data_IF_470505166853
#
_entry.id   IF_470505166853
#
_cell.length_a   1.000
_cell.length_b   1.000
_cell.length_c   1.000
_cell.angle_alpha   90.00
_cell.angle_beta   90.00
_cell.angle_gamma   90.00
#
_symmetry.space_group_name_H-M   'P 1'
#
loop_
_entity.id
_entity.type
_entity.pdbx_description
1 polymer ?
#
# COMPACT_ATOMS: atom_id res chain seq x y z
N UNK A 1 -34.58 -4.18 -25.22
CA UNK A 1 -34.51 -4.71 -23.64
C UNK A 1 -34.09 -6.26 -24.26
N UNK A 2 -32.54 -6.71 -23.56
CA UNK A 2 -32.47 -7.91 -23.86
C UNK A 2 -31.10 -8.02 -22.64
N UNK A 3 -31.37 -8.53 -22.04
CA UNK A 3 -30.93 -8.73 -20.66
C UNK A 3 -29.76 -9.83 -21.18
N UNK A 4 -28.44 -9.38 -21.09
CA UNK A 4 -27.06 -10.07 -21.23
C UNK A 4 -26.66 -10.30 -19.89
N UNK A 5 -26.71 -12.22 -20.05
CA UNK A 5 -25.98 -12.46 -18.92
C UNK A 5 -24.74 -12.48 -18.72
N UNK A 6 -24.11 -11.60 -17.34
CA UNK A 6 -22.96 -12.41 -17.15
C UNK A 6 -22.79 -13.31 -16.33
N UNK A 7 -22.19 -14.48 -17.43
CA UNK A 7 -20.64 -15.63 -17.06
C UNK A 7 -19.65 -15.00 -16.28
N UNK A 8 -20.17 -15.45 -14.92
CA UNK A 8 -18.57 -15.28 -13.86
C UNK A 8 -17.81 -16.51 -14.55
N UNK A 9 -16.27 -16.33 -14.54
CA UNK A 9 -15.19 -17.46 -14.97
C UNK A 9 -14.90 -17.28 -13.52
N UNK A 10 -15.26 -18.55 -12.93
CA UNK A 10 -14.14 -18.69 -11.74
C UNK A 10 -12.94 -19.89 -12.32
N UNK A 11 -11.50 -19.15 -11.55
CA UNK A 11 -10.39 -19.38 -11.95
C UNK A 11 -10.29 -20.84 -11.55
N UNK A 12 -10.36 -21.72 -12.39
CA UNK A 12 -10.01 -23.44 -11.86
C UNK A 12 -8.34 -23.36 -11.64
N UNK A 13 -8.37 -23.76 -10.29
CA UNK A 13 -6.73 -24.42 -9.88
C UNK A 13 -6.16 -25.52 -10.14
N UNK A 14 -5.22 -25.13 -11.48
CA UNK A 14 -4.41 -26.04 -11.86
C UNK A 14 -3.75 -27.20 -10.70
N UNK A 15 -4.58 -27.92 -9.82
CA UNK A 15 -3.67 -28.88 -9.03
C UNK A 15 -2.46 -29.47 -9.73
N UNK A 16 -1.51 -29.55 -9.49
CA UNK A 16 -0.23 -30.24 -9.99
C UNK A 16 0.13 -31.11 -8.51
N UNK A 17 -0.26 -32.18 -8.57
CA UNK A 17 -0.14 -33.52 -7.46
C UNK A 17 1.42 -34.09 -8.84
N UNK A 18 2.37 -33.53 -7.20
CA UNK A 18 3.52 -34.39 -6.70
C UNK A 18 3.25 -35.33 -6.20
N UNK A 19 3.64 -36.89 -6.81
CA UNK A 19 3.58 -37.59 -6.11
C UNK A 19 4.89 -37.68 -4.97
N UNK A 20 4.91 -37.81 -3.24
CA UNK A 20 5.86 -37.98 -2.97
C UNK A 20 5.95 -39.47 -2.27
N UNK A 21 7.02 -39.93 -2.66
CA UNK A 21 6.83 -41.60 -1.61
C UNK A 21 7.26 -41.63 -0.66
N UNK A 22 6.48 -42.38 0.54
CA UNK A 22 6.56 -41.99 1.79
C UNK A 22 8.12 -42.65 2.14
N UNK A 23 9.23 -42.22 3.04
CA UNK A 23 9.99 -42.62 3.65
C UNK A 23 9.45 -42.81 4.94
N UNK A 24 9.75 -44.40 5.45
CA UNK A 24 9.37 -45.21 6.93
C UNK A 24 10.26 -44.07 7.78
N UNK A 25 9.37 -43.94 9.20
CA UNK A 25 10.26 -43.10 10.24
C UNK A 25 11.37 -44.13 11.00
N UNK A 26 12.30 -43.61 10.97
CA UNK A 26 13.28 -43.93 11.72
C UNK A 26 13.09 -44.61 13.36
N UNK A 27 13.76 -45.96 13.45
CA UNK A 27 13.11 -46.74 14.59
C UNK A 27 13.71 -45.78 15.99
N UNK A 28 13.15 -45.97 17.15
CA UNK A 28 13.10 -45.03 18.60
C UNK A 28 14.59 -45.52 19.33
N UNK A 29 15.19 -44.53 19.62
CA UNK A 29 16.72 -44.05 19.96
C UNK A 29 16.19 -44.84 21.55
N UNK A 30 17.28 -46.16 22.08
CA UNK A 30 17.44 -46.51 23.20
C UNK A 30 17.39 -45.22 24.34
N UNK A 31 16.72 -45.42 25.14
CA UNK A 31 16.62 -44.54 26.73
C UNK A 31 17.98 -45.03 27.55
N UNK A 32 18.85 -43.71 28.03
CA UNK A 32 20.04 -44.16 28.91
C UNK A 32 19.20 -45.07 30.37
N UNK A 33 19.70 -46.06 30.68
CA UNK A 33 19.61 -46.54 31.80
C UNK A 33 19.86 -45.57 32.76
N UNK A 34 19.14 -45.33 34.37
CA UNK A 34 19.15 -44.05 35.18
C UNK A 34 20.76 -45.10 35.91
N UNK A 35 21.97 -43.51 36.17
CA UNK A 35 23.15 -43.93 37.06
C UNK A 35 22.66 -44.03 38.28
N UNK A 36 22.90 -45.25 39.28
CA UNK A 36 22.85 -45.40 40.88
C UNK A 36 23.61 -43.75 41.72
N UNK A 37 22.93 -43.25 42.28
CA UNK A 37 22.99 -42.26 43.71
C UNK A 37 23.88 -42.54 44.13
N UNK A 38 25.04 -41.40 44.47
CA UNK A 38 26.21 -42.43 46.04
C UNK A 38 25.72 -41.89 46.98
N UNK A 39 25.93 -43.01 48.02
CA UNK A 39 25.44 -42.87 49.55
C UNK A 39 26.06 -41.92 50.00
N UNK A 40 25.37 -41.37 51.00
CA UNK A 40 25.80 -39.82 51.54
C UNK A 40 26.57 -40.53 52.98
N UNK A 41 27.75 -39.95 53.09
CA UNK A 41 28.84 -40.08 54.39
C UNK A 41 28.06 -39.10 55.55
N UNK A 42 28.05 -39.93 56.90
CA UNK A 42 27.76 -39.07 57.56
C UNK A 42 28.70 -37.94 58.09
N UNK A 43 27.83 -36.84 58.02
CA UNK A 43 28.59 -35.51 58.33
C UNK A 43 29.19 -35.60 60.26
N UNK A 44 30.41 -35.17 60.54
CA UNK A 44 30.45 -34.41 61.80
C UNK A 44 29.90 -33.24 62.17
N UNK A 45 29.12 -33.44 63.62
CA UNK A 45 28.43 -32.57 64.14
C UNK A 45 29.16 -31.95 65.14
N UNK A 46 29.58 -30.40 64.32
CA UNK A 46 30.08 -29.39 64.30
C UNK A 46 29.14 -28.64 65.54
N UNK A 47 29.47 -27.86 66.61
CA UNK A 47 29.31 -27.15 67.98
C UNK A 47 28.32 -25.83 67.10
N UNK A 48 27.66 -25.46 67.57
CA UNK A 48 27.06 -24.34 67.04
C UNK A 48 27.53 -22.70 67.30
N UNK A 49 28.02 -22.57 66.07
CA UNK A 49 28.56 -21.42 65.68
C UNK A 49 27.45 -19.58 66.46
N UNK A 50 28.31 -18.77 66.98
CA UNK A 50 26.88 -17.30 67.05
C UNK A 50 26.44 -17.18 65.85
N UNK A 51 25.20 -16.72 65.45
CA UNK A 51 24.40 -16.35 64.70
C UNK A 51 25.02 -14.58 64.79
N UNK A 52 25.50 -14.58 63.30
CA UNK A 52 25.79 -13.08 63.45
C UNK A 52 24.46 -12.10 63.34
N UNK A 53 24.62 -10.79 63.79
CA UNK A 53 24.00 -10.14 63.69
C UNK A 53 23.26 -9.72 62.17
N UNK A 54 21.79 -9.62 62.34
CA UNK A 54 21.30 -9.05 60.74
C UNK A 54 22.10 -8.39 59.84
N UNK A 55 22.63 -8.06 58.66
CA UNK A 55 23.04 -7.36 57.80
C UNK A 55 21.93 -5.99 57.60
N UNK A 56 22.62 -4.75 57.79
CA UNK A 56 21.26 -3.59 57.71
C UNK A 56 21.25 -3.89 56.18
N UNK A 57 19.50 -3.88 56.16
CA UNK A 57 19.39 -4.24 55.04
C UNK A 57 19.85 -3.46 53.61
N UNK A 58 19.86 -3.13 52.40
CA UNK A 58 20.10 -2.80 51.37
C UNK A 58 19.13 -1.48 51.25
N UNK A 59 19.79 0.24 51.49
CA UNK A 59 19.08 1.00 50.79
C UNK A 59 18.29 0.92 49.34
N UNK A 60 16.89 1.28 49.59
CA UNK A 60 16.55 0.73 47.94
C UNK A 60 17.49 1.74 47.24
N UNK A 61 17.52 1.37 46.26
CA UNK A 61 18.35 2.03 44.76
C UNK A 61 17.30 3.37 44.32
N UNK A 62 17.65 4.21 44.42
CA UNK A 62 17.23 5.32 43.90
C UNK A 62 16.34 5.19 42.32
N UNK A 63 14.94 5.06 43.07
CA UNK A 63 13.95 4.83 41.44
C UNK A 63 14.23 5.66 40.45
N UNK A 64 14.50 5.04 39.67
CA UNK A 64 15.12 5.29 38.03
C UNK A 64 14.51 6.44 37.83
N UNK A 65 15.11 7.99 37.84
CA UNK A 65 14.33 9.01 37.39
C UNK A 65 13.12 8.85 36.24
N UNK A 66 11.90 9.11 36.63
CA UNK A 66 11.05 8.82 35.29
C UNK A 66 11.40 9.81 34.31
N UNK A 67 12.20 9.32 32.93
CA UNK A 67 12.21 9.89 31.52
C UNK A 67 11.30 10.67 31.37
N UNK A 68 11.38 12.28 31.21
CA UNK A 68 10.79 13.53 31.37
C UNK A 68 9.56 12.31 30.39
N UNK A 69 8.16 12.79 30.76
CA UNK A 69 7.13 12.21 29.80
C UNK A 69 6.97 13.05 28.64
N UNK A 70 7.25 12.50 27.73
CA UNK A 70 7.35 13.76 26.43
C UNK A 70 5.92 14.09 26.41
N UNK A 71 5.31 15.28 26.67
CA UNK A 71 4.15 15.61 26.55
C UNK A 71 3.73 15.35 25.07
N UNK A 72 2.66 14.90 24.41
CA UNK A 72 2.67 15.00 23.07
C UNK A 72 1.85 16.52 22.85
N UNK A 73 3.35 17.05 22.32
CA UNK A 73 2.98 18.71 22.24
C UNK A 73 1.85 18.65 20.91
N UNK A 74 0.87 19.04 21.43
CA UNK A 74 -0.10 19.72 20.44
C UNK A 74 0.29 20.18 19.64
N UNK A 75 1.79 21.40 19.58
CA UNK A 75 1.96 22.08 18.45
C UNK A 75 3.49 22.07 17.94
N UNK A 76 3.66 20.47 18.03
CA UNK A 76 4.88 20.01 17.04
C UNK A 76 4.29 19.04 16.02
N UNK A 77 4.41 19.44 14.81
CA UNK A 77 4.06 17.98 14.57
C UNK A 77 5.23 16.84 14.13
N UNK A 78 4.41 15.50 13.55
CA UNK A 78 5.37 14.79 13.28
C UNK A 78 5.93 15.21 11.78
N UNK A 79 7.22 15.11 11.76
CA UNK A 79 7.95 15.51 10.04
C UNK A 79 8.47 14.56 9.62
N UNK A 80 7.94 14.13 8.66
CA UNK A 80 8.90 13.30 7.59
C UNK A 80 9.60 13.93 6.58
N UNK A 81 10.56 13.48 5.75
CA UNK A 81 11.19 13.77 4.60
C UNK A 81 11.66 12.67 3.73
N UNK A 82 11.09 12.69 2.65
CA UNK A 82 11.30 11.01 1.77
C UNK A 82 11.89 11.66 0.79
N UNK A 83 13.14 11.10 0.69
CA UNK A 83 13.87 11.58 -0.92
C UNK A 83 13.67 10.41 -2.29
N UNK A 84 12.96 10.77 -3.23
CA UNK A 84 13.39 9.28 -4.53
C UNK A 84 14.36 9.74 -5.32
N UNK A 85 15.44 9.24 -5.61
CA UNK A 85 15.93 9.39 -6.50
C UNK A 85 15.91 8.34 -7.60
N UNK A 86 16.37 8.66 -9.03
CA UNK A 86 16.23 7.64 -9.97
C UNK A 86 16.82 7.86 -11.11
N UNK A 87 17.52 6.91 -11.59
CA UNK A 87 18.70 6.61 -12.58
C UNK A 87 17.91 5.57 -13.44
N UNK A 88 17.92 6.13 -14.55
CA UNK A 88 17.28 5.22 -15.93
C UNK A 88 18.51 5.03 -17.16
N UNK A 89 18.25 4.09 -17.96
CA UNK A 89 19.03 3.83 -18.61
C UNK A 89 17.86 2.99 -19.38
N UNK A 90 18.45 2.55 -20.78
CA UNK A 90 17.22 1.89 -21.89
C UNK A 90 16.95 3.27 -23.06
N UNK A 91 15.72 2.81 -23.56
CA UNK A 91 15.15 3.93 -24.69
C UNK A 91 13.65 3.46 -24.68
N UNK A 92 12.65 4.81 -24.36
CA UNK A 92 11.51 5.24 -24.08
C UNK A 92 10.72 6.33 -25.06
N UNK A 93 10.68 5.96 -26.22
CA UNK A 93 10.39 6.89 -27.24
C UNK A 93 8.84 7.41 -26.73
N UNK A 94 8.07 6.95 -26.44
CA UNK A 94 6.93 7.31 -25.63
C UNK A 94 7.02 8.50 -24.33
N UNK A 95 7.50 7.99 -23.51
CA UNK A 95 7.69 8.45 -22.37
C UNK A 95 9.56 8.52 -22.06
N UNK A 96 10.03 9.61 -22.05
CA UNK A 96 11.71 9.72 -22.13
C UNK A 96 11.96 9.98 -21.09
N UNK A 97 12.53 9.38 -20.18
CA UNK A 97 12.89 9.34 -18.57
C UNK A 97 14.15 10.26 -18.97
N UNK A 98 14.96 11.03 -18.05
CA UNK A 98 16.24 11.56 -17.84
C UNK A 98 17.45 10.36 -17.11
N UNK A 99 18.46 10.35 -17.21
CA UNK A 99 19.27 9.50 -17.03
C UNK A 99 19.28 9.42 -15.23
N UNK A 100 19.20 11.06 -14.82
CA UNK A 100 19.40 10.79 -13.83
C UNK A 100 18.19 11.89 -13.24
N UNK A 101 17.63 11.32 -11.80
CA UNK A 101 16.20 12.56 -11.74
C UNK A 101 15.83 11.87 -10.45
N UNK A 102 15.58 13.73 -9.59
CA UNK A 102 14.36 13.77 -8.24
C UNK A 102 13.51 13.50 -8.54
N UNK A 103 12.97 12.31 -8.50
CA UNK A 103 11.78 11.55 -8.93
C UNK A 103 10.61 12.43 -8.17
N UNK A 104 10.88 12.53 -6.49
CA UNK A 104 9.88 12.74 -5.68
C UNK A 104 10.95 12.88 -4.50
N UNK A 105 10.50 14.49 -3.55
CA UNK A 105 10.95 14.56 -2.39
C UNK A 105 9.88 14.66 -1.77
N UNK A 106 9.48 13.84 -0.91
CA UNK A 106 7.90 14.55 -0.07
C UNK A 106 8.31 14.90 1.40
N UNK A 107 7.88 16.12 1.61
CA UNK A 107 7.75 16.49 3.21
C UNK A 107 6.77 16.32 3.81
N UNK A 108 6.27 15.57 4.73
CA UNK A 108 4.76 15.31 5.60
C UNK A 108 4.97 16.03 6.88
N UNK A 109 3.89 16.61 6.90
CA UNK A 109 3.33 17.19 8.28
C UNK A 109 1.64 16.69 8.88
N UNK A 110 1.98 16.09 10.10
CA UNK A 110 1.24 15.19 10.86
C UNK A 110 1.08 15.61 12.05
N UNK A 111 -0.38 15.79 12.75
CA UNK A 111 -0.56 16.50 13.48
C UNK A 111 -2.11 16.08 14.53
N UNK A 112 -2.16 15.97 15.84
CA UNK A 112 -3.60 16.21 15.94
C UNK A 112 -3.95 17.66 16.37
N UNK A 113 -5.21 18.06 15.61
CA UNK A 113 -5.52 19.99 15.69
C UNK A 113 -6.15 20.03 17.35
N UNK A 114 -6.79 18.78 18.03
CA UNK A 114 -7.50 18.79 18.97
C UNK A 114 -8.31 17.35 19.33
N UNK A 115 -8.83 17.29 20.28
CA UNK A 115 -9.20 15.53 20.67
C UNK A 115 -10.19 15.15 19.51
N UNK A 116 -10.85 16.47 18.61
CA UNK A 116 -11.82 15.31 17.32
C UNK A 116 -11.04 15.51 16.24
N UNK A 117 -9.83 16.24 15.70
CA UNK A 117 -9.60 16.34 14.77
C UNK A 117 -7.99 16.06 14.77
N UNK A 118 -7.59 15.58 13.28
CA UNK A 118 -5.90 15.56 13.31
C UNK A 118 -6.11 16.48 11.79
N UNK A 119 -4.94 16.79 11.46
CA UNK A 119 -4.53 17.65 10.44
C UNK A 119 -3.36 17.00 9.52
N UNK A 120 -3.17 16.31 8.23
CA UNK A 120 -1.93 15.64 7.52
C UNK A 120 -1.91 16.89 5.87
N UNK A 121 -0.71 17.12 5.85
CA UNK A 121 -0.31 17.54 4.53
C UNK A 121 0.92 17.20 4.36
N UNK A 122 0.78 16.88 2.63
CA UNK A 122 1.82 16.53 2.09
C UNK A 122 2.56 17.39 0.83
N UNK A 123 3.72 17.48 1.40
CA UNK A 123 3.97 18.43 -0.20
C UNK A 123 5.26 17.17 -0.81
N UNK A 124 4.85 18.05 -1.92
CA UNK A 124 6.09 16.90 -3.27
C UNK A 124 6.82 18.07 -3.59
N UNK A 125 7.70 17.60 -3.89
CA UNK A 125 9.14 18.75 -4.12
C UNK A 125 9.56 17.69 -5.68
N UNK A 126 10.10 17.63 -6.90
CA UNK A 126 10.15 17.19 -8.04
C UNK A 126 11.01 18.56 -8.77
N UNK A 127 11.58 18.31 -9.85
CA UNK A 127 12.40 18.89 -11.20
C UNK A 127 11.59 20.26 -11.51
N UNK A 128 10.10 19.76 -11.46
CA UNK A 128 9.08 20.45 -11.76
C UNK A 128 8.28 21.62 -11.25
N UNK A 129 8.56 21.51 -9.55
CA UNK A 129 8.49 22.55 -8.74
C UNK A 129 7.92 21.68 -7.10
N UNK A 130 7.05 22.49 -6.61
CA UNK A 130 6.66 22.29 -5.64
C UNK A 130 4.86 22.14 -5.97
N UNK A 131 4.50 20.72 -5.19
CA UNK A 131 2.97 20.52 -5.12
C UNK A 131 2.62 20.20 -3.68
N UNK A 132 1.34 20.53 -3.54
CA UNK A 132 0.69 20.57 -2.22
C UNK A 132 0.01 18.74 -3.14
N UNK A 133 0.18 17.53 -2.59
CA UNK A 133 0.29 16.45 -2.62
C UNK A 133 -1.86 15.81 -2.04
N UNK A 134 -1.53 15.99 -0.63
CA UNK A 134 -2.56 16.01 0.02
C UNK A 134 -2.57 17.17 1.09
N UNK A 135 -3.98 17.96 1.74
CA UNK A 135 -3.46 18.38 2.63
C UNK A 135 -4.98 18.69 3.17
N UNK A 136 -5.49 18.10 4.40
CA UNK A 136 -6.23 17.39 4.69
C UNK A 136 -6.63 17.92 6.24
N UNK A 137 -8.29 17.79 6.85
CA UNK A 137 -8.47 17.63 8.28
C UNK A 137 -9.20 16.58 8.44
N UNK A 138 -9.16 15.60 9.01
CA UNK A 138 -10.13 14.45 9.54
C UNK A 138 -10.71 14.38 11.14
N UNK A 139 -11.72 14.49 10.84
CA UNK A 139 -12.61 14.40 12.33
C UNK A 139 -12.98 12.93 12.41
N UNK A 140 -12.75 12.18 13.98
CA UNK A 140 -12.16 10.97 14.09
C UNK A 140 -13.26 10.52 14.69
N UNK A 141 -14.47 11.36 15.39
CA UNK A 141 -15.21 11.04 16.41
C UNK A 141 -16.80 11.55 15.69
N UNK A 142 -16.90 11.70 14.88
CA UNK A 142 -18.42 11.53 13.99
C UNK A 142 -19.39 10.68 15.31
N UNK A 143 -20.77 11.05 14.99
CA UNK A 143 -22.10 10.01 15.43
C UNK A 143 -21.79 9.07 14.67
N UNK A 144 -22.25 7.56 15.15
CA UNK A 144 -22.04 6.30 14.61
C UNK A 144 -21.06 6.09 13.79
N UNK A 145 -20.16 6.43 14.60
CA UNK A 145 -18.80 5.71 14.20
C UNK A 145 -18.20 6.51 12.48
N UNK A 146 -18.57 7.39 11.91
CA UNK A 146 -18.30 7.83 10.93
C UNK A 146 -16.78 8.57 11.14
N UNK A 147 -15.83 8.87 9.90
CA UNK A 147 -14.98 9.82 9.76
C UNK A 147 -15.33 10.63 8.91
N UNK A 148 -15.03 11.57 8.73
CA UNK A 148 -15.43 12.79 7.77
C UNK A 148 -13.71 13.02 7.16
N UNK A 149 -13.34 13.82 6.23
CA UNK A 149 -12.14 14.04 5.78
C UNK A 149 -12.60 15.40 5.37
N UNK A 150 -12.00 16.29 4.98
CA UNK A 150 -12.00 17.88 4.75
C UNK A 150 -10.73 18.29 3.97
N UNK A 151 -10.43 19.13 2.96
CA UNK A 151 -9.35 19.62 1.90
C UNK A 151 -9.03 19.02 0.54
N UNK A 152 -7.90 18.78 0.13
CA UNK A 152 -7.27 18.19 -1.56
C UNK A 152 -6.82 16.03 -0.33
N UNK A 153 -6.92 15.58 -0.68
CA UNK A 153 -6.76 14.35 -0.53
C UNK A 153 -7.04 12.93 -1.81
N UNK A 154 -6.16 12.21 -1.83
CA UNK A 154 -6.06 10.80 -3.03
C UNK A 154 -7.66 10.27 -2.92
N UNK A 155 -8.12 10.16 -3.89
CA UNK A 155 -9.33 9.67 -3.81
C UNK A 155 -9.35 8.09 -4.00
N UNK A 156 -10.32 7.36 -2.62
CA UNK A 156 -10.72 5.88 -2.56
C UNK A 156 -11.10 5.43 -3.91
N UNK A 157 -10.37 5.44 -4.66
CA UNK A 157 -10.48 4.83 -6.32
C UNK A 157 -9.58 3.33 -6.30
N UNK A 158 -9.94 2.15 -6.40
CA UNK A 158 -8.72 0.92 -6.08
C UNK A 158 -7.95 1.26 -5.13
N UNK A 159 -6.90 0.29 -5.49
CA UNK A 159 -6.02 0.18 -3.49
C UNK A 159 -4.86 1.79 -4.50
N UNK A 160 -4.16 1.12 -5.52
CA UNK A 160 -3.03 1.81 -5.87
C UNK A 160 -2.68 3.26 -5.72
N UNK A 161 -4.09 3.91 -6.14
CA UNK A 161 -4.30 5.05 -6.25
C UNK A 161 -3.93 5.90 -4.99
N UNK A 162 -4.22 5.34 -3.80
CA UNK A 162 -4.02 5.87 -2.46
C UNK A 162 -2.77 5.65 -1.95
N UNK A 163 -1.78 5.23 -3.16
CA UNK A 163 -0.31 5.20 -2.31
C UNK A 163 0.25 6.10 -2.96
N UNK A 164 1.44 6.77 -1.99
CA UNK A 164 2.52 7.53 -2.50
C UNK A 164 3.29 7.19 -3.49
N UNK A 165 3.33 7.63 -4.21
CA UNK A 165 4.88 6.60 -5.38
C UNK A 165 5.92 6.30 -4.91
N UNK A 166 6.48 6.38 -3.65
CA UNK A 166 8.12 6.15 -3.19
C UNK A 166 7.22 4.70 -2.27
N UNK A 167 6.05 4.56 -2.18
CA UNK A 167 5.42 3.52 -1.16
C UNK A 167 5.27 2.32 -2.44
N UNK A 168 5.62 2.53 -3.61
CA UNK A 168 4.87 2.01 -4.82
C UNK A 168 5.96 0.77 -4.59
N UNK A 169 5.52 -0.65 -5.22
CA UNK A 169 6.07 -1.82 -5.11
C UNK A 169 7.08 -1.65 -6.44
N UNK A 170 6.90 -0.91 -6.83
CA UNK A 170 7.51 -0.23 -8.80
C UNK A 170 7.85 0.92 -8.44
N UNK A 171 8.54 1.03 -9.47
CA UNK A 171 9.46 2.82 -10.23
C UNK A 171 8.44 3.79 -10.35
N UNK A 172 7.19 3.09 -11.06
CA UNK A 172 6.40 3.59 -11.35
C UNK A 172 4.68 3.18 -11.21
N UNK A 173 4.28 3.97 -11.31
CA UNK A 173 2.25 3.54 -11.26
C UNK A 173 2.01 2.60 -12.72
N UNK A 174 1.43 1.82 -12.57
CA UNK A 174 0.64 0.54 -13.54
C UNK A 174 -0.36 2.14 -14.69
N UNK A 175 -0.19 0.78 -16.09
CA UNK A 175 -0.49 1.95 -16.90
C UNK A 175 -1.78 2.35 -17.40
N UNK A 176 -2.67 1.36 -16.45
CA UNK A 176 -4.17 2.16 -15.97
C UNK A 176 -4.36 3.31 -15.30
N UNK A 177 -3.59 3.90 -14.41
CA UNK A 177 -3.39 5.43 -14.31
C UNK A 177 -3.33 6.69 -14.98
N UNK A 178 -2.25 6.01 -15.76
CA UNK A 178 -2.26 7.20 -17.16
C UNK A 178 -2.95 6.79 -18.30
N UNK A 179 -3.65 5.70 -18.42
CA UNK A 179 -4.27 5.79 -19.88
C UNK A 179 -5.54 5.57 -19.49
N UNK A 180 -6.15 5.49 -18.42
CA UNK A 180 -7.88 5.44 -17.77
C UNK A 180 -7.70 6.47 -17.11
N UNK A 181 -7.05 6.74 -16.33
CA UNK A 181 -7.32 7.86 -14.99
C UNK A 181 -6.70 9.53 -16.26
N UNK A 182 -6.27 8.84 -16.92
CA UNK A 182 -5.55 10.35 -17.46
C UNK A 182 -4.81 11.03 -16.61
N UNK A 183 -4.04 9.89 -15.16
CA UNK A 183 -2.67 11.16 -14.49
C UNK A 183 -1.86 10.92 -15.14
N UNK A 184 -0.88 11.85 -15.12
CA UNK A 184 0.43 12.24 -15.39
C UNK A 184 1.41 11.13 -14.67
N UNK A 185 2.63 10.98 -15.32
CA UNK A 185 3.28 9.67 -14.43
C UNK A 185 3.80 10.12 -13.25
N UNK A 186 3.59 9.63 -12.32
CA UNK A 186 3.97 9.57 -10.70
C UNK A 186 3.09 10.32 -9.83
N UNK A 187 1.79 10.41 -10.40
CA UNK A 187 0.79 11.34 -9.92
C UNK A 187 -0.30 10.47 -9.56
N UNK A 188 -0.87 10.82 -8.33
CA UNK A 188 -2.05 9.93 -7.82
C UNK A 188 -2.81 10.60 -8.43
N UNK A 189 -4.66 10.16 -8.55
CA UNK A 189 -5.68 11.25 -8.36
C UNK A 189 -5.69 11.47 -7.47
N UNK A 190 -5.59 12.89 -6.99
CA UNK A 190 -5.87 13.75 -5.58
C UNK A 190 -7.07 14.74 -5.89
N UNK A 191 -8.55 15.50 -5.04
CA UNK A 191 -9.04 16.18 -5.49
C UNK A 191 -9.48 16.87 -4.28
N UNK A 192 -10.02 17.70 -4.19
CA UNK A 192 -10.43 18.78 -3.10
C UNK A 192 -11.96 18.74 -3.16
N UNK A 193 -12.33 18.59 -1.41
CA UNK A 193 -13.47 17.95 -1.44
C UNK A 193 -14.03 16.96 0.25
N UNK A 194 -15.02 16.75 0.17
CA UNK A 194 -14.67 16.37 1.45
C UNK A 194 -15.54 14.31 1.46
N UNK A 195 -15.15 13.75 2.34
CA UNK A 195 -15.23 12.24 2.21
C UNK A 195 -15.79 12.29 3.48
N UNK A 196 -16.53 10.54 3.63
CA UNK A 196 -17.13 10.37 4.61
C UNK A 196 -16.72 8.75 5.07
N UNK A 197 -16.28 7.99 5.84
CA UNK A 197 -16.14 6.69 5.80
C UNK A 197 -16.50 6.40 6.88
N UNK A 198 -16.78 4.18 6.98
CA UNK A 198 -17.30 4.16 8.24
C UNK A 198 -16.66 2.26 7.50
N UNK A 199 -15.63 2.08 9.00
CA UNK A 199 -15.44 0.54 9.00
C UNK A 199 -16.38 -0.17 9.89
N UNK A 200 -16.78 -1.04 9.29
CA UNK A 200 -17.89 -2.40 9.59
C UNK A 200 -17.42 -3.49 10.05
N UNK A 201 -17.60 -3.87 11.14
CA UNK A 201 -17.09 -5.36 11.71
C UNK A 201 -18.25 -6.31 11.22
N UNK A 202 -17.69 -7.37 10.55
CA UNK A 202 -18.55 -8.13 10.18
C UNK A 202 -18.13 -9.73 10.83
N UNK A 203 -19.19 -10.60 11.05
CA UNK A 203 -18.95 -11.96 11.77
C UNK A 203 -17.73 -12.74 11.03
N UNK A 204 -16.78 -13.23 12.01
CA UNK A 204 -15.80 -14.27 11.77
C UNK A 204 -14.60 -13.61 11.04
N UNK A 205 -14.03 -12.58 12.04
CA UNK A 205 -12.56 -11.49 12.03
C UNK A 205 -12.81 -11.18 10.19
N UNK A 206 -13.57 -10.75 9.93
CA UNK A 206 -14.07 -9.38 8.60
C UNK A 206 -14.60 -8.41 9.16
N UNK A 207 -13.80 -7.57 7.95
CA UNK A 207 -14.18 -6.00 8.34
C UNK A 207 -14.43 -5.40 7.12
N UNK A 208 -15.49 -4.53 6.92
CA UNK A 208 -15.75 -3.99 5.47
C UNK A 208 -15.54 -2.40 6.26
N UNK A 209 -15.43 -1.63 5.13
CA UNK A 209 -15.09 -0.07 5.05
C UNK A 209 -15.84 0.15 3.90
N UNK A 210 -16.89 1.34 4.08
CA UNK A 210 -17.76 2.38 3.22
C UNK A 210 -16.74 3.83 3.02
N UNK A 211 -16.89 4.15 1.59
CA UNK A 211 -15.89 5.59 1.36
C UNK A 211 -17.57 6.00 0.56
N UNK A 212 -17.40 7.57 0.88
CA UNK A 212 -18.46 7.84 -0.27
C UNK A 212 -17.65 9.43 0.06
N UNK A 213 -17.33 9.70 -1.53
CA UNK A 213 -16.72 11.09 -1.45
C UNK A 213 -17.12 12.38 -2.42
N UNK A 214 -17.06 13.09 -2.14
CA UNK A 214 -17.30 14.19 -2.85
C UNK A 214 -16.64 15.67 -3.69
N UNK A 215 -16.20 15.79 -4.85
CA UNK A 215 -15.13 16.47 -4.97
C UNK A 215 -14.97 17.18 -5.97
N UNK A 216 -14.54 18.77 -5.93
CA UNK A 216 -14.39 19.34 -6.74
C UNK A 216 -14.70 19.10 -7.94
N UNK A 217 -15.19 19.24 -9.47
CA UNK A 217 -15.42 17.64 -10.56
C UNK A 217 -14.07 18.76 -11.65
N UNK A 218 -13.21 19.24 -11.62
CA UNK A 218 -12.32 19.91 -12.24
C UNK A 218 -10.87 19.17 -11.44
N UNK A 219 -11.32 18.47 -10.52
CA UNK A 219 -10.12 17.86 -9.53
C UNK A 219 -9.60 16.35 -10.64
N UNK A 220 -8.38 16.51 -10.89
CA UNK A 220 -7.42 15.67 -11.42
C UNK A 220 -7.51 14.93 -12.43
N UNK A 221 -6.27 15.65 -13.66
CA UNK A 221 -5.79 14.75 -14.86
C UNK A 221 -6.34 15.48 -15.88
N UNK A 222 -7.58 16.11 -16.36
CA UNK A 222 -8.36 15.75 -17.68
C UNK A 222 -9.22 14.90 -17.29
N UNK A 223 -9.44 13.89 -16.63
CA UNK A 223 -10.49 13.24 -16.73
C UNK A 223 -12.06 13.63 -16.50
N UNK A 224 -11.64 14.18 -15.41
CA UNK A 224 -13.17 14.62 -14.79
C UNK A 224 -12.89 16.70 -15.03
N UNK A 225 -13.75 17.47 -15.85
CA UNK A 225 -13.95 18.23 -15.63
C UNK A 225 -15.09 19.44 -15.80
N UNK A 226 -15.58 19.90 -14.71
CA UNK A 226 -16.80 20.69 -14.07
C UNK A 226 -17.06 21.37 -15.37
N UNK A 227 -18.41 22.24 -15.49
CA UNK A 227 -18.33 22.82 -17.14
C UNK A 227 -19.14 24.22 -15.76
N UNK A 228 -19.50 24.05 -14.68
CA UNK A 228 -19.63 25.05 -13.08
C UNK A 228 -19.58 24.05 -12.38
N UNK A 229 -19.78 25.38 -11.04
CA UNK A 229 -19.32 24.74 -9.86
C UNK A 229 -20.00 23.88 -9.22
N UNK A 230 -21.07 23.52 -9.65
CA UNK A 230 -22.43 22.66 -9.11
C UNK A 230 -21.97 20.84 -10.08
N UNK A 231 -21.10 21.15 -10.81
CA UNK A 231 -20.64 19.58 -11.18
C UNK A 231 -19.91 19.21 -10.76
N UNK A 232 -19.68 18.59 -9.73
CA UNK A 232 -19.33 17.64 -8.79
C UNK A 232 -18.64 16.31 -9.33
N UNK A 233 -17.98 15.81 -8.84
CA UNK A 233 -17.05 14.65 -9.14
C UNK A 233 -17.58 13.83 -7.89
N UNK A 234 -18.47 12.49 -7.96
CA UNK A 234 -18.76 11.48 -7.04
C UNK A 234 -17.91 10.33 -6.66
N UNK A 235 -17.61 10.06 -5.56
CA UNK A 235 -17.32 8.48 -5.58
C UNK A 235 -17.90 7.50 -4.68
N UNK A 236 -17.78 6.74 -4.73
CA UNK A 236 -18.05 5.63 -3.41
C UNK A 236 -16.99 4.19 -4.12
N UNK A 237 -16.56 4.19 -2.38
CA UNK A 237 -15.65 2.55 -2.09
C UNK A 237 -16.51 1.81 -1.45
N UNK A 238 -16.59 0.45 -1.59
CA UNK A 238 -16.61 -0.42 -0.73
C UNK A 238 -15.52 -1.58 -0.64
N UNK A 239 -14.84 -1.93 0.44
CA UNK A 239 -14.08 -2.95 0.44
C UNK A 239 -14.21 -3.79 2.16
N UNK A 240 -13.73 -4.97 1.59
CA UNK A 240 -14.05 -6.28 2.57
C UNK A 240 -12.40 -6.71 2.63
N UNK A 241 -11.91 -6.86 4.07
CA UNK A 241 -10.79 -7.34 4.23
C UNK A 241 -10.96 -8.74 5.41
N UNK A 242 -10.41 -9.62 4.86
CA UNK A 242 -10.56 -10.69 6.29
C UNK A 242 -8.99 -11.74 6.63
N UNK A 243 -8.72 -11.94 7.62
CA UNK A 243 -7.66 -12.37 8.26
C UNK A 243 -7.92 -14.33 8.05
N UNK A 244 -7.30 -15.27 7.34
CA UNK A 244 -7.10 -16.85 7.31
C UNK A 244 -6.22 -17.14 8.07
N UNK A 245 -6.66 -17.54 9.14
CA UNK A 245 -5.50 -17.74 10.34
C UNK A 245 -4.77 -16.74 10.60
N UNK A 246 -3.34 -17.33 11.12
CA UNK A 246 -2.21 -16.11 11.60
C UNK A 246 -1.47 -15.30 10.66
N UNK A 247 -1.18 -15.79 9.08
CA UNK A 247 -0.43 -15.76 8.36
C UNK A 247 -1.04 -15.58 6.87
N UNK A 248 -2.44 -15.05 6.69
CA UNK A 248 -3.20 -15.13 5.71
C UNK A 248 -4.24 -14.36 5.80
N UNK A 249 -4.16 -12.33 4.85
CA UNK A 249 -4.63 -11.68 4.39
C UNK A 249 -4.99 -11.10 3.46
N UNK A 250 -6.70 -11.30 3.16
CA UNK A 250 -7.40 -10.80 1.73
C UNK A 250 -8.07 -9.82 1.92
N UNK A 251 -8.13 -8.95 0.68
CA UNK A 251 -8.82 -7.61 0.69
C UNK A 251 -9.36 -7.72 -0.55
N UNK A 252 -10.73 -7.63 -0.68
CA UNK A 252 -11.76 -7.49 -1.78
C UNK A 252 -11.93 -5.88 -2.18
N UNK A 253 -12.30 -4.68 -3.29
CA UNK A 253 -12.96 -3.98 -3.14
C UNK A 253 -13.60 -3.68 -4.37
N UNK A 254 -14.78 -2.49 -4.43
CA UNK A 254 -15.10 -2.17 -5.69
C UNK A 254 -15.43 -0.71 -5.46
N UNK A 255 -15.04 0.49 -6.38
CA UNK A 255 -15.43 1.78 -6.66
C UNK A 255 -16.26 1.97 -7.82
N UNK A 256 -16.84 2.92 -7.42
CA UNK A 256 -17.41 3.69 -8.63
C UNK A 256 -17.24 5.30 -8.70
N UNK A 257 -17.11 6.05 -9.59
CA UNK A 257 -17.25 7.23 -9.70
C UNK A 257 -17.34 7.68 -10.85
N UNK A 258 -18.41 8.73 -10.62
CA UNK A 258 -19.30 9.74 -11.98
C UNK A 258 -18.91 11.09 -11.83
N UNK A 259 -18.73 11.77 -12.91
CA UNK A 259 -18.88 13.42 -13.12
C UNK A 259 -18.75 13.59 -14.66
N UNK A 260 -18.69 15.07 -14.80
CA UNK A 260 -18.73 15.42 -16.12
C UNK A 260 -17.25 15.27 -16.51
N UNK A 261 -16.84 15.64 -17.75
CA UNK A 261 -15.43 14.77 -18.65
C UNK A 261 -15.57 16.39 -19.34
N UNK A 262 -15.87 17.00 -19.55
CA UNK A 262 -15.38 18.57 -20.89
C UNK A 262 -15.42 18.15 -21.84
N UNK A 263 -16.05 16.66 -22.93
CA UNK A 263 -16.20 16.97 -24.04
C UNK A 263 -16.96 17.85 -24.35
N UNK A 264 -18.04 17.96 -23.43
CA UNK A 264 -19.56 18.61 -23.89
C UNK A 264 -19.97 19.18 -22.56
N UNK A 265 -20.65 20.26 -21.93
CA UNK A 265 -21.06 20.17 -20.89
C UNK A 265 -22.49 19.61 -20.92
N UNK A 266 -22.87 18.40 -21.40
CA UNK A 266 -23.71 17.44 -21.13
C UNK A 266 -22.86 16.37 -20.50
N UNK A 267 -21.66 15.69 -21.19
CA UNK A 267 -20.96 14.70 -21.15
C UNK A 267 -20.37 14.23 -20.29
N UNK A 268 -20.58 13.09 -19.65
CA UNK A 268 -20.29 12.25 -18.34
C UNK A 268 -19.04 11.14 -18.73
N UNK A 269 -18.48 11.40 -17.29
CA UNK A 269 -17.10 9.78 -17.28
C UNK A 269 -17.80 9.02 -16.29
N UNK A 270 -17.97 7.79 -16.64
CA UNK A 270 -18.40 6.43 -15.60
C UNK A 270 -17.41 5.63 -15.39
N UNK A 271 -16.34 6.09 -14.01
CA UNK A 271 -15.48 4.65 -14.07
C UNK A 271 -15.85 3.46 -13.32
N UNK A 272 -14.97 2.41 -13.00
CA UNK A 272 -15.28 1.18 -12.33
C UNK A 272 -13.79 0.60 -11.66
N UNK A 273 -13.88 0.04 -10.75
CA UNK A 273 -12.76 -0.29 -10.46
C UNK A 273 -12.78 -1.71 -9.64
N UNK A 274 -12.52 -2.58 -9.37
CA UNK A 274 -12.31 -3.99 -8.54
C UNK A 274 -10.98 -4.18 -8.64
N UNK A 275 -10.58 -4.16 -7.15
CA UNK A 275 -9.40 -4.38 -6.64
C UNK A 275 -9.45 -5.76 -5.36
N UNK A 276 -8.20 -6.78 -5.64
CA UNK A 276 -7.97 -7.87 -4.86
C UNK A 276 -6.76 -7.54 -4.40
N UNK A 277 -6.50 -7.84 -3.05
CA UNK A 277 -4.93 -8.10 -2.36
C UNK A 277 -5.08 -9.35 -1.63
N UNK A 278 -3.72 -9.94 -1.50
CA UNK A 278 -3.31 -11.06 -1.22
C UNK A 278 -2.02 -10.98 -0.18
N UNK A 279 -1.98 -11.27 1.13
CA UNK A 279 -0.80 -11.11 1.72
C UNK A 279 -0.66 -12.10 2.93
N UNK A 280 0.58 -13.14 2.40
CA UNK A 280 0.62 -13.70 3.29
C UNK A 280 2.42 -13.46 4.07
N UNK A 281 2.35 -13.75 5.17
CA UNK A 281 3.39 -13.77 5.80
C UNK A 281 3.35 -14.16 7.54
N UNK A 282 4.39 -15.55 7.37
CA UNK A 282 4.11 -16.21 8.26
C UNK A 282 4.49 -16.21 9.52
N UNK A 283 4.10 -15.88 10.57
CA UNK A 283 4.43 -15.71 12.14
C UNK A 283 5.71 -16.67 12.55
N UNK A 284 5.20 -17.73 12.19
CA UNK A 284 6.55 -18.96 13.15
C UNK A 284 7.25 -19.29 11.57
N UNK A 285 8.62 -19.88 11.76
CA UNK A 285 9.32 -20.69 11.39
C UNK A 285 10.19 -20.10 10.39
N UNK A 286 9.75 -18.69 9.60
CA UNK A 286 9.85 -17.85 8.82
C UNK A 286 9.93 -16.64 8.52
N UNK A 287 10.87 -15.93 9.64
CA UNK A 287 9.96 -14.03 9.93
C UNK A 287 10.69 -13.52 8.48
N UNK A 288 11.21 -13.87 8.00
CA UNK A 288 11.67 -13.28 6.84
C UNK A 288 11.56 -13.76 5.38
N UNK A 289 10.30 -14.24 5.22
CA UNK A 289 9.52 -14.18 4.06
C UNK A 289 8.12 -14.01 4.20
N UNK A 290 7.80 -12.83 3.09
CA UNK A 290 6.14 -12.77 3.08
C UNK A 290 6.05 -12.45 1.34
N UNK A 291 4.68 -12.31 1.10
CA UNK A 291 4.09 -12.59 -0.05
C UNK A 291 2.95 -11.35 -0.04
N UNK A 292 3.13 -10.72 -0.90
CA UNK A 292 2.27 -9.49 -1.58
C UNK A 292 2.09 -9.91 -2.88
N UNK A 293 0.56 -9.87 -3.36
CA UNK A 293 0.13 -9.98 -4.59
C UNK A 293 -1.32 -9.18 -4.62
N UNK A 294 -1.17 -8.14 -5.82
CA UNK A 294 -1.72 -7.06 -6.06
C UNK A 294 -2.61 -6.74 -7.38
N UNK A 295 -3.88 -6.52 -7.32
CA UNK A 295 -4.42 -6.59 -8.45
C UNK A 295 -5.62 -5.90 -9.18
N UNK A 296 -5.58 -5.00 -9.82
CA UNK A 296 -7.03 -4.34 -10.10
C UNK A 296 -7.09 -4.13 -11.92
N UNK A 297 -8.51 -4.33 -11.97
CA UNK A 297 -9.39 -4.02 -12.99
C UNK A 297 -9.91 -2.97 -13.07
N UNK A 298 -9.87 -2.08 -14.31
CA UNK A 298 -10.04 -0.61 -14.36
C UNK A 298 -11.68 -0.72 -15.58
N UNK A 299 -12.71 0.18 -15.31
CA UNK A 299 -13.69 0.29 -16.35
C UNK A 299 -13.78 1.54 -16.43
N UNK A 300 -13.77 2.22 -18.16
CA UNK A 300 -14.30 3.30 -18.02
C UNK A 300 -14.57 3.74 -19.30
N UNK A 301 -16.14 4.30 -18.99
CA UNK A 301 -17.22 4.49 -19.80
C UNK A 301 -17.71 6.15 -19.84
N UNK A 302 -16.83 6.98 -21.17
CA UNK A 302 -16.17 8.20 -21.87
C UNK A 302 -17.56 8.75 -22.36
N UNK A 303 -18.36 9.56 -22.59
CA UNK A 303 -19.13 9.90 -23.54
C UNK A 303 -18.41 10.75 -24.41
N UNK A 304 -18.30 11.35 -25.60
CA UNK A 304 -17.69 11.84 -26.60
C UNK A 304 -18.56 12.39 -27.54
N UNK A 305 -17.96 13.15 -28.30
CA UNK A 305 -19.24 14.06 -28.90
C UNK A 305 -20.25 13.28 -30.60
N UNK A 306 -18.84 12.37 -30.61
CA UNK A 306 -19.04 10.92 -31.71
C UNK A 306 -19.07 9.38 -31.24
N UNK A 307 -20.16 9.75 -30.05
CA UNK A 307 -20.26 8.65 -28.69
C UNK A 307 -19.64 8.08 -27.74
N UNK A 308 -20.04 6.85 -27.39
CA UNK A 308 -19.71 6.72 -25.96
C UNK A 308 -18.15 5.61 -26.37
N UNK A 309 -17.38 5.86 -25.38
CA UNK A 309 -15.97 5.09 -25.57
C UNK A 309 -15.84 4.31 -24.46
N UNK A 310 -15.71 2.84 -24.49
CA UNK A 310 -16.01 2.07 -23.47
C UNK A 310 -14.02 1.51 -23.58
N UNK A 311 -13.41 2.00 -22.39
CA UNK A 311 -11.51 1.75 -22.70
C UNK A 311 -11.61 0.49 -20.90
N UNK A 312 -11.07 -0.24 -21.00
CA UNK A 312 -10.51 -1.13 -19.63
C UNK A 312 -8.99 -0.92 -19.59
N UNK A 313 -8.37 -1.42 -18.68
CA UNK A 313 -7.00 -1.99 -17.89
C UNK A 313 -6.97 -2.54 -17.21
N UNK A 314 -5.57 -3.41 -16.45
CA UNK A 314 -5.69 -4.20 -15.92
C UNK A 314 -3.81 -4.35 -15.43
N UNK A 315 -4.01 -4.74 -14.06
CA UNK A 315 -2.47 -5.13 -13.62
C UNK A 315 -2.85 -5.91 -12.65
N UNK A 316 -1.49 -6.72 -12.55
CA UNK A 316 -1.46 -7.88 -11.61
C UNK A 316 0.13 -7.72 -11.18
N UNK A 317 0.15 -7.17 -10.18
CA UNK A 317 1.29 -7.54 -9.32
C UNK A 317 1.95 -8.19 -7.89
N UNK A 318 3.20 -8.96 -7.75
CA UNK A 318 3.51 -9.60 -6.56
C UNK A 318 5.16 -9.07 -5.88
N UNK A 319 5.46 -9.37 -5.20
CA UNK A 319 6.19 -8.85 -4.46
C UNK A 319 6.60 -9.72 -3.23
N UNK A 320 7.60 -10.88 -3.28
CA UNK A 320 8.21 -11.81 -2.94
C UNK A 320 9.24 -11.29 -2.00
N UNK A 321 9.38 -11.25 -0.60
CA UNK A 321 10.69 -11.08 0.63
C UNK A 321 11.44 -12.23 0.68
N UNK A 322 12.43 -11.94 -0.18
CA UNK A 322 13.37 -13.76 -0.21
C UNK A 322 14.48 -13.89 1.02
N UNK A 323 14.46 -12.78 1.59
CA UNK A 323 15.41 -12.88 3.03
C UNK A 323 15.26 -11.49 4.32
N UNK A 324 16.17 -11.54 5.47
CA UNK A 324 15.95 -10.30 5.68
C UNK A 324 15.48 -8.70 5.18
N UNK A 325 16.57 -8.17 4.20
CA UNK A 325 16.48 -7.25 3.50
C UNK A 325 16.44 -7.02 1.74
N UNK A 326 15.90 -8.42 1.34
CA UNK A 326 15.88 -8.73 0.22
C UNK A 326 14.33 -9.06 -0.55
N UNK A 327 13.98 -8.28 -1.67
CA UNK A 327 12.98 -9.18 -2.17
C UNK A 327 12.66 -8.25 -3.37
N UNK A 328 11.69 -9.24 -4.04
CA UNK A 328 11.95 -9.59 -5.84
C UNK A 328 10.58 -9.37 -5.85
N UNK A 329 10.03 -8.53 -6.97
CA UNK A 329 8.64 -8.38 -7.51
C UNK A 329 8.52 -8.72 -9.17
N UNK A 330 7.19 -8.82 -9.77
CA UNK A 330 7.27 -8.81 -11.19
C UNK A 330 5.85 -8.15 -11.41
N UNK A 331 5.58 -7.56 -12.25
CA UNK A 331 4.03 -7.06 -12.60
C UNK A 331 3.72 -7.36 -14.38
N UNK A 332 2.62 -7.20 -14.57
CA UNK A 332 1.84 -7.49 -15.80
C UNK A 332 0.89 -6.47 -15.57
N UNK A 333 1.10 -5.56 -17.35
CA UNK A 333 -0.39 -4.63 -17.35
C UNK A 333 -0.91 -4.65 -18.46
N UNK A 334 -1.92 -4.36 -18.72
CA UNK A 334 -2.49 -3.83 -19.98
C UNK A 334 -3.52 -2.55 -19.91
N UNK A 335 -3.69 -1.46 -21.11
CA UNK A 335 -4.73 -0.74 -20.70
C UNK A 335 -5.47 -0.54 -21.95
N UNK A 336 -6.31 0.04 -22.30
CA UNK A 336 -6.97 0.58 -23.29
C UNK A 336 -6.89 2.02 -23.00
N UNK A 337 -6.60 3.40 -24.14
CA UNK A 337 -7.26 4.29 -23.97
C UNK A 337 -8.52 4.75 -23.69
N UNK A 338 -8.65 5.77 -22.29
CA UNK A 338 -9.97 6.28 -21.92
C UNK A 338 -10.59 7.29 -23.42
N UNK A 339 -9.70 7.90 -23.62
CA UNK A 339 -10.09 8.71 -25.19
C UNK A 339 -10.39 7.88 -26.28
N UNK A 340 -9.20 6.90 -26.63
CA UNK A 340 -8.99 5.69 -27.76
C UNK A 340 -8.96 4.88 -27.40
N UNK A 341 -10.18 4.00 -27.12
CA UNK A 341 -10.46 2.75 -26.67
C UNK A 341 -9.69 1.48 -28.02
N UNK A 342 -9.68 1.98 -28.91
CA UNK A 342 -8.53 0.97 -29.83
C UNK A 342 -7.32 1.00 -29.82
N UNK A 343 -6.70 1.78 -29.36
CA UNK A 343 -5.44 1.72 -28.67
C UNK A 343 -5.27 1.31 -27.52
N UNK A 344 -4.64 0.21 -27.12
CA UNK A 344 -3.38 -0.64 -26.25
C UNK A 344 -2.49 -0.53 -25.90
N UNK A 345 -2.05 -0.37 -24.93
CA UNK A 345 -0.88 -0.24 -23.96
C UNK A 345 -0.81 -1.85 -23.37
N UNK A 346 0.40 -2.33 -23.44
CA UNK A 346 0.63 -3.29 -22.33
C UNK A 346 1.96 -3.60 -21.78
N UNK A 347 2.67 -4.18 -21.22
CA UNK A 347 3.84 -3.74 -20.74
C UNK A 347 4.41 -4.78 -19.05
N UNK A 348 5.24 -5.40 -19.04
CA UNK A 348 6.02 -6.18 -17.83
C UNK A 348 7.11 -5.82 -17.04
N UNK A 349 7.20 -5.89 -15.96
CA UNK A 349 8.51 -4.99 -14.93
C UNK A 349 8.91 -5.99 -14.13
N UNK A 350 9.94 -5.86 -13.32
CA UNK A 350 10.36 -7.46 -12.85
C UNK A 350 11.41 -6.61 -11.81
N UNK A 351 11.52 -5.95 -10.61
CA UNK A 351 12.29 -5.52 -9.50
C UNK A 351 13.14 -6.37 -8.57
N UNK A 352 13.84 -5.91 -8.47
CA UNK A 352 15.23 -6.42 -7.06
C UNK A 352 15.62 -5.17 -6.15
N UNK A 353 15.04 -5.96 -4.78
CA UNK A 353 14.94 -4.87 -4.37
C UNK A 353 15.86 -5.22 -2.82
N UNK A 354 16.72 -3.71 -2.32
CA UNK A 354 17.56 -4.78 -1.10
C UNK A 354 17.35 -3.16 -0.01
N UNK A 355 16.96 -3.22 0.98
CA UNK A 355 16.16 -2.81 2.14
C UNK A 355 17.72 -2.47 2.99
N UNK A 356 18.63 -2.31 3.43
CA UNK A 356 20.15 -1.61 4.15
C UNK A 356 19.58 -1.60 5.77
N UNK A 357 18.18 -0.56 5.90
CA UNK A 357 17.81 -0.32 7.09
C UNK A 357 15.85 -0.03 6.45
N UNK A 358 14.86 0.01 7.99
CA UNK A 358 13.44 0.56 7.49
C UNK A 358 13.70 2.28 7.10
N UNK A 359 14.90 2.62 7.20
CA UNK A 359 14.86 4.52 6.56
C UNK A 359 15.94 4.30 4.87
N UNK A 360 15.93 3.41 4.29
CA UNK A 360 16.14 3.30 2.94
C UNK A 360 16.40 2.36 2.45
N UNK A 361 16.23 2.58 1.17
CA UNK A 361 16.00 1.33 -0.02
C UNK A 361 16.87 1.81 -1.45
N UNK A 362 17.47 0.91 -1.99
CA UNK A 362 17.99 0.57 -3.12
C UNK A 362 16.86 -0.25 -3.90
N UNK A 363 16.74 -0.58 -5.27
CA UNK A 363 15.50 -0.89 -5.92
C UNK A 363 16.25 -0.95 -7.23
N UNK A 364 16.51 -2.11 -8.24
CA UNK A 364 16.77 -2.41 -9.56
C UNK A 364 15.47 -2.66 -10.15
N UNK A 365 14.88 -2.24 -11.28
CA UNK A 365 13.64 -2.21 -12.07
C UNK A 365 14.13 -2.61 -13.37
N UNK A 366 13.84 -3.64 -14.01
CA UNK A 366 13.48 -3.74 -15.62
C UNK A 366 12.27 -3.76 -16.32
N UNK A 367 11.79 -3.10 -16.99
CA UNK A 367 10.85 -2.47 -17.98
C UNK A 367 10.44 -2.72 -19.43
N UNK A 368 9.64 -3.58 -19.67
CA UNK A 368 9.44 -3.52 -21.28
C UNK A 368 7.73 -3.16 -21.23
N UNK A 369 7.71 -1.90 -21.77
CA UNK A 369 6.51 -1.53 -22.44
C UNK A 369 6.07 -1.84 -23.98
N UNK A 370 4.89 -2.05 -24.46
CA UNK A 370 4.64 -1.63 -25.90
C UNK A 370 3.18 -0.94 -26.22
N UNK A 371 3.74 0.48 -26.53
CA UNK A 371 2.69 1.17 -26.75
C UNK A 371 1.90 1.27 -27.75
N UNK A 372 0.77 1.12 -28.27
CA UNK A 372 0.28 1.53 -29.62
C UNK A 372 0.39 2.34 -30.07
N UNK A 373 0.53 2.77 -31.41
CA UNK A 373 0.55 1.13 -32.25
C UNK A 373 1.44 0.66 -32.79
N UNK A 374 2.49 0.10 -31.63
CA UNK A 374 3.50 -1.00 -31.99
C UNK A 374 4.49 -0.41 -31.35
N UNK A 375 5.12 0.63 -30.88
CA UNK A 375 6.22 1.47 -30.00
C UNK A 375 6.63 0.84 -28.93
N UNK A 376 7.68 0.04 -28.89
CA UNK A 376 8.19 -1.10 -27.84
C UNK A 376 9.14 0.56 -26.91
N UNK A 377 9.54 -0.08 -26.08
CA UNK A 377 10.31 0.91 -24.94
C UNK A 377 11.32 -0.56 -23.59
N UNK A 378 12.27 -0.21 -24.18
CA UNK A 378 12.80 -0.86 -22.93
C UNK A 378 13.87 -0.13 -22.00
N UNK A 379 13.66 -0.55 -20.46
CA UNK A 379 14.33 0.62 -19.63
C UNK A 379 14.79 -0.47 -18.58
N UNK A 380 15.77 0.00 -18.29
CA UNK A 380 16.12 -0.38 -16.62
C UNK A 380 16.37 0.72 -15.84
N UNK A 381 16.25 0.75 -14.59
CA UNK A 381 16.04 1.74 -13.72
C UNK A 381 16.61 1.45 -12.21
N UNK A 382 17.42 2.58 -11.53
CA UNK A 382 17.98 2.22 -10.32
C UNK A 382 17.45 3.52 -9.53
N UNK A 383 16.93 2.73 -8.62
CA UNK A 383 16.18 3.58 -7.34
C UNK A 383 16.55 3.70 -6.08
N UNK A 384 17.47 4.75 -5.63
CA UNK A 384 17.40 4.89 -3.86
C UNK A 384 16.73 6.04 -3.31
N UNK A 385 15.93 5.47 -2.18
CA UNK A 385 15.35 6.08 -1.14
C UNK A 385 15.96 6.32 -0.42
N UNK A 386 15.21 7.33 0.69
CA UNK A 386 15.97 7.57 1.78
C UNK A 386 14.46 8.17 3.14
N UNK A 387 14.64 7.85 4.18
CA UNK A 387 13.53 8.58 4.68
C UNK A 387 13.95 9.17 6.33
N UNK A 388 13.65 10.54 6.77
CA UNK A 388 14.55 11.59 7.71
C UNK A 388 12.94 11.34 8.62
N UNK A 389 13.23 11.35 9.88
CA UNK A 389 11.93 11.76 11.04
C UNK A 389 11.01 10.41 11.11
N UNK A 390 9.73 11.18 11.95
CA UNK A 390 9.02 10.15 12.11
C UNK A 390 7.92 10.24 10.49
N UNK A 391 8.60 8.65 9.98
CA UNK A 391 7.84 8.24 8.67
C UNK A 391 6.76 7.84 9.13
N UNK A 392 5.26 8.63 9.04
CA UNK A 392 3.83 8.13 9.25
C UNK A 392 3.42 6.94 8.86
N UNK A 393 3.02 5.51 9.16
CA UNK A 393 2.67 4.70 8.55
C UNK A 393 1.57 5.01 7.60
N UNK A 394 2.33 4.71 6.28
CA UNK A 394 1.22 4.73 4.91
C UNK A 394 0.04 3.16 4.83
N UNK A 395 -0.90 2.77 4.71
CA UNK A 395 -1.66 2.31 4.30
C UNK A 395 -0.96 1.26 3.68
N UNK A 396 -0.65 0.38 3.96
CA UNK A 396 0.01 -0.94 3.25
C UNK A 396 -1.43 -1.64 2.64
#
# INVERSE_FOLDING_TARGET
MRLRTFLFFAAGGLACALGVRGQDPPAPTPTPSPTPEPVATPVPTHAPVPIPAPAPEPTPAPEPAAAPAVNPTFFNPSIAVIGNFLASVGHNPVQPSPAFQVEESEVSFQAIVDPYARADLFLSFSNEGVEVEEAYATFLTLPWQLQAKGGKFKMQFGKINTMHLHTLPWVDEPLPMQDILLQPQGESWAGEGVSVSKLIELPGDTFSEAYFQVIDGSSGGGLFIAPTKGDLTYDGQYRIFRDFGDDHNVEVGFSYVYGHNGTSPTNTTSLQNAHFVYRWKPLQGKPYRSLIVRSEYFWSQREQPDGRQDAQGFFVGGDYQLGRRWYTGARYEFSDHATNASLRDKGVAATFTFMPSEFSMLRAEYRYREYAPGIRANEGFLQIQFAIGAHGAHPF
#
